data_IF_107276478675
#
_entry.id   IF_107276478675
#
_cell.length_a   1.000
_cell.length_b   1.000
_cell.length_c   1.000
_cell.angle_alpha   90.00
_cell.angle_beta   90.00
_cell.angle_gamma   90.00
#
_symmetry.space_group_name_H-M   'P 1'
#
loop_
_entity.id
_entity.type
_entity.pdbx_description
1 polymer ?
#
# COMPACT_ATOMS: atom_id res chain seq x y z
N UNK A 1 -7.32 -31.45 -5.67
CA UNK A 1 -6.24 -31.28 -4.56
C UNK A 1 -5.50 -29.71 -5.78
N UNK A 2 -5.23 -30.02 -6.86
CA UNK A 2 -4.18 -28.93 -7.54
C UNK A 2 -5.87 -27.73 -7.40
N UNK A 3 -7.14 -28.30 -8.22
CA UNK A 3 -8.22 -26.91 -8.42
C UNK A 3 -8.07 -25.88 -7.31
N UNK A 4 -8.11 -26.29 -5.79
CA UNK A 4 -8.15 -25.05 -4.91
C UNK A 4 -6.73 -24.78 -4.88
N UNK A 5 -5.68 -25.62 -4.36
CA UNK A 5 -4.75 -24.61 -4.37
C UNK A 5 -3.93 -23.46 -5.99
N UNK A 6 -4.85 -23.89 -6.69
CA UNK A 6 -4.85 -22.60 -7.91
C UNK A 6 -5.85 -21.99 -7.56
N UNK A 7 -7.13 -21.57 -7.00
CA UNK A 7 -8.16 -20.87 -6.49
C UNK A 7 -7.93 -20.07 -5.56
N UNK A 8 -6.70 -20.50 -4.90
CA UNK A 8 -5.95 -19.76 -3.54
C UNK A 8 -5.35 -18.48 -3.98
N UNK A 9 -4.29 -19.15 -5.23
CA UNK A 9 -3.42 -18.08 -5.98
C UNK A 9 -4.06 -17.24 -6.74
N UNK A 10 -5.63 -17.36 -7.35
CA UNK A 10 -6.24 -16.34 -7.90
C UNK A 10 -7.19 -16.03 -6.98
N UNK A 11 -7.62 -16.18 -6.01
CA UNK A 11 -8.07 -15.46 -4.75
C UNK A 11 -6.97 -14.31 -4.18
N UNK A 12 -5.72 -14.65 -3.79
CA UNK A 12 -5.22 -13.85 -3.66
C UNK A 12 -4.64 -12.48 -4.79
N UNK A 13 -4.59 -12.90 -5.87
CA UNK A 13 -4.28 -12.09 -6.44
C UNK A 13 -5.59 -10.96 -6.65
N UNK A 14 -6.66 -11.30 -6.65
CA UNK A 14 -7.98 -10.53 -6.53
C UNK A 14 -8.24 -10.09 -5.29
N UNK A 15 -7.72 -10.66 -3.88
CA UNK A 15 -7.52 -9.47 -2.73
C UNK A 15 -6.82 -8.39 -2.91
N UNK A 16 -5.91 -8.37 -3.60
CA UNK A 16 -4.39 -7.36 -3.89
C UNK A 16 -5.63 -6.03 -4.45
N UNK A 17 -6.85 -6.21 -4.83
CA UNK A 17 -7.61 -5.60 -5.30
C UNK A 17 -8.70 -4.28 -4.48
N UNK A 18 -8.79 -5.11 -3.31
CA UNK A 18 -9.72 -4.55 -2.83
C UNK A 18 -9.59 -3.20 -2.10
N UNK A 19 -10.32 -2.30 -1.80
CA UNK A 19 -10.18 -0.68 -1.45
C UNK A 19 -9.28 -0.41 -0.87
N UNK A 20 -9.16 -1.04 0.62
CA UNK A 20 -8.08 -0.73 1.39
C UNK A 20 -6.63 -1.11 1.00
N UNK A 21 -6.26 -1.77 -0.01
CA UNK A 21 -5.29 -2.09 -0.84
C UNK A 21 -4.98 -1.22 -1.61
N UNK A 22 -5.91 -0.93 -2.57
CA UNK A 22 -6.02 0.04 -3.12
C UNK A 22 -5.37 1.39 -2.87
N UNK A 23 -6.26 1.87 -1.46
CA UNK A 23 -6.11 3.20 -1.30
C UNK A 23 -4.63 3.25 -0.08
N UNK A 24 -4.32 2.04 0.25
CA UNK A 24 -2.49 1.53 1.15
C UNK A 24 -1.51 1.99 0.17
N UNK A 25 -1.65 1.17 -1.08
CA UNK A 25 -0.84 1.56 -2.12
C UNK A 25 -0.77 2.62 -3.10
N UNK A 26 -1.98 3.35 -3.14
CA UNK A 26 -2.04 4.44 -3.50
C UNK A 26 -1.28 5.92 -2.86
N UNK A 27 -1.85 5.47 -1.81
CA UNK A 27 -0.90 6.73 -0.90
C UNK A 27 0.44 6.66 -0.44
N UNK A 28 1.32 5.09 -0.79
CA UNK A 28 2.49 4.87 -0.57
C UNK A 28 3.45 5.04 -1.99
N UNK A 29 2.47 4.93 -2.80
CA UNK A 29 2.87 5.44 -4.66
C UNK A 29 2.82 7.13 -4.72
N UNK A 30 1.86 7.43 -3.93
CA UNK A 30 1.61 9.23 -4.53
C UNK A 30 2.57 10.37 -3.71
N UNK A 31 3.52 9.74 -3.17
CA UNK A 31 4.99 9.88 -2.23
C UNK A 31 6.38 9.55 -3.23
N UNK A 32 6.35 9.24 -4.17
CA UNK A 32 7.35 8.66 -5.00
C UNK A 32 7.58 9.09 -6.32
N UNK A 33 8.39 9.17 -7.22
CA UNK A 33 8.60 9.75 -8.50
C UNK A 33 9.30 8.97 -9.22
N UNK A 34 9.67 7.42 -8.62
CA UNK A 34 10.07 6.06 -9.98
C UNK A 34 9.22 5.44 -9.66
N UNK A 35 8.94 4.42 -11.09
CA UNK A 35 7.91 3.45 -11.20
C UNK A 35 8.62 2.43 -10.16
N UNK A 36 9.98 2.10 -10.35
CA UNK A 36 10.77 0.74 -9.85
C UNK A 36 10.77 1.32 -8.38
N UNK A 37 11.03 2.26 -7.35
CA UNK A 37 10.72 2.04 -6.29
C UNK A 37 9.41 2.22 -5.61
N UNK A 38 7.98 2.74 -6.12
CA UNK A 38 6.74 1.93 -6.39
C UNK A 38 6.34 0.83 -5.92
N UNK A 39 6.82 0.08 -7.10
CA UNK A 39 6.84 -1.30 -7.38
C UNK A 39 7.78 -2.13 -6.15
N UNK A 40 8.66 -1.78 -5.80
CA UNK A 40 9.50 -2.68 -4.60
C UNK A 40 9.16 -2.35 -3.29
N UNK A 41 8.41 -0.92 -3.25
CA UNK A 41 7.57 -0.79 -1.56
C UNK A 41 6.05 -1.43 -1.94
N UNK A 42 5.81 -1.49 -2.78
CA UNK A 42 3.98 -2.42 -3.23
C UNK A 42 4.74 -4.00 -2.76
N UNK A 43 5.80 -4.53 -3.59
CA UNK A 43 6.46 -5.68 -3.12
C UNK A 43 6.84 -6.03 -1.50
N UNK A 44 7.59 -4.71 -1.06
CA UNK A 44 8.28 -5.21 0.76
C UNK A 44 7.15 -5.25 1.17
N UNK A 45 5.71 -4.03 0.66
CA UNK A 45 4.78 -4.05 1.91
C UNK A 45 3.34 -5.46 1.62
N UNK A 46 3.97 -5.90 0.55
CA UNK A 46 2.45 -7.44 0.17
C UNK A 46 3.52 -8.44 0.98
N UNK A 47 5.16 -8.17 1.28
CA UNK A 47 5.88 -9.36 1.65
C UNK A 47 5.10 -9.39 3.17
N UNK A 48 5.20 -8.26 3.67
CA UNK A 48 4.86 -7.63 5.15
C UNK A 48 3.18 -8.72 5.69
N UNK A 49 2.39 -7.98 4.14
CA UNK A 49 0.89 -8.72 4.12
C UNK A 49 0.74 -10.06 4.50
N UNK A 50 1.93 -11.01 3.60
CA UNK A 50 1.65 -12.30 3.76
C UNK A 50 2.56 -13.18 4.55
N UNK A 51 3.43 -12.10 5.00
CA UNK A 51 3.66 -13.19 6.22
C UNK A 51 2.89 -13.03 7.94
N UNK A 52 2.77 -11.89 7.98
CA UNK A 52 1.41 -11.88 9.34
C UNK A 52 0.46 -12.70 8.74
N UNK A 53 -0.12 -12.54 7.32
CA UNK A 53 -1.30 -13.24 7.17
C UNK A 53 -1.41 -14.74 7.14
N UNK A 54 0.09 -15.29 7.07
CA UNK A 54 0.23 -16.80 6.68
C UNK A 54 0.53 -17.38 8.30
N UNK A 55 0.68 -16.48 9.30
CA UNK A 55 1.18 -16.71 10.65
C UNK A 55 0.10 -16.90 11.42
N UNK A 56 -1.15 -15.98 11.24
CA UNK A 56 -2.23 -16.11 11.99
C UNK A 56 -2.97 -16.47 11.27
N UNK A 57 -3.16 -17.23 10.16
CA UNK A 57 -3.85 -18.11 9.31
C UNK A 57 -3.32 -19.53 9.26
N UNK A 58 -2.04 -19.40 9.73
CA UNK A 58 -1.54 -20.96 9.75
C UNK A 58 -1.99 -21.24 11.31
N UNK A 59 -1.55 -20.61 12.14
CA UNK A 59 -1.77 -20.68 13.92
C UNK A 59 -3.17 -20.92 13.73
N UNK A 60 -4.55 -20.37 13.58
CA UNK A 60 -5.78 -20.77 13.50
C UNK A 60 -6.20 -22.19 12.71
N UNK A 61 -5.44 -22.50 11.45
CA UNK A 61 -5.58 -23.36 10.78
C UNK A 61 -5.14 -25.17 11.93
N UNK A 62 -4.00 -24.83 12.48
CA UNK A 62 -3.25 -25.75 13.67
C UNK A 62 -3.94 -26.02 14.52
N UNK A 63 -4.60 -25.03 15.08
CA UNK A 63 -5.29 -24.96 16.32
C UNK A 63 -6.87 -25.35 16.14
N UNK A 64 -7.73 -25.28 14.70
CA UNK A 64 -8.66 -26.15 14.29
C UNK A 64 -9.53 -24.78 14.96
N UNK A 65 -9.43 -23.56 14.97
CA UNK A 65 -9.89 -22.54 15.89
C UNK A 65 -10.01 -21.51 14.66
N UNK A 66 -11.58 -20.26 14.57
CA UNK A 66 -11.15 -19.30 13.97
C UNK A 66 -10.99 -17.93 14.60
N UNK A 67 -10.50 -16.94 14.17
CA UNK A 67 -9.87 -16.41 14.95
C UNK A 67 -10.84 -14.99 15.49
N UNK A 68 -10.77 -15.06 16.99
CA UNK A 68 -12.14 -14.33 17.92
C UNK A 68 -12.25 -13.12 17.59
N UNK A 69 -14.00 -12.91 17.26
CA UNK A 69 -13.83 -11.52 17.13
C UNK A 69 -13.59 -10.07 17.72
N UNK A 70 -13.42 -10.29 19.22
CA UNK A 70 -12.48 -9.98 20.42
C UNK A 70 -11.21 -9.55 20.04
N UNK A 71 -10.31 -10.54 18.72
CA UNK A 71 -8.97 -10.26 18.17
C UNK A 71 -9.22 -9.49 17.34
N UNK A 72 -10.26 -9.73 15.99
CA UNK A 72 -10.30 -9.46 14.67
C UNK A 72 -10.76 -8.04 14.68
N UNK A 73 -12.19 -7.46 15.28
CA UNK A 73 -11.72 -5.80 15.75
C UNK A 73 -11.12 -5.31 15.66
N UNK A 74 -10.01 -5.40 17.06
CA UNK A 74 -9.54 -4.00 17.40
C UNK A 74 -7.92 -4.23 15.95
N UNK A 75 -7.76 -5.17 15.65
CA UNK A 75 -6.86 -5.24 14.40
C UNK A 75 -7.59 -4.75 12.86
N UNK A 76 -8.54 -5.11 12.53
CA UNK A 76 -9.19 -3.79 11.89
C UNK A 76 -9.42 -2.97 12.40
N UNK A 77 -9.74 -2.03 13.23
CA UNK A 77 -9.79 -0.81 13.69
C UNK A 77 -8.51 -0.16 13.64
N UNK A 78 -7.47 -0.91 13.85
CA UNK A 78 -5.78 -0.45 13.42
C UNK A 78 -5.37 -0.18 12.17
N UNK A 79 -5.96 -1.27 11.41
CA UNK A 79 -6.03 -0.70 9.26
C UNK A 79 -6.47 0.21 9.43
N UNK A 80 -7.54 0.64 9.87
CA UNK A 80 -8.65 1.67 9.77
C UNK A 80 -7.93 3.07 10.06
N UNK A 81 -7.18 3.01 10.93
CA UNK A 81 -6.76 3.89 11.78
C UNK A 81 -5.52 4.75 11.16
N UNK A 82 -4.78 3.14 10.47
CA UNK A 82 -3.48 3.15 10.11
C UNK A 82 -3.96 4.17 8.69
N UNK A 83 -5.18 3.56 7.57
CA UNK A 83 -5.31 4.36 6.43
C UNK A 83 -5.54 5.83 7.02
N UNK A 84 -5.81 6.37 7.58
CA UNK A 84 -6.68 7.59 7.60
C UNK A 84 -4.95 8.11 8.19
N UNK A 85 -4.40 7.74 8.96
CA UNK A 85 -2.90 8.17 8.97
C UNK A 85 -2.51 7.90 7.30
N UNK A 86 -2.37 7.36 6.56
CA UNK A 86 -1.79 7.62 5.31
C UNK A 86 -1.90 8.45 4.60
N UNK A 87 -3.75 8.27 4.91
CA UNK A 87 -3.94 9.27 3.60
C UNK A 87 -4.22 10.89 3.92
N UNK A 88 -4.26 11.12 5.47
CA UNK A 88 -4.51 12.33 5.90
C UNK A 88 -2.78 12.72 6.10
N UNK A 89 -1.55 12.04 6.01
CA UNK A 89 0.09 12.27 5.66
C UNK A 89 0.38 12.42 4.16
N UNK A 90 -0.53 12.01 3.29
CA UNK A 90 -0.61 13.01 1.79
C UNK A 90 -1.38 14.30 1.47
N UNK A 91 -2.34 14.29 1.70
CA UNK A 91 -3.00 15.35 2.44
C UNK A 91 -2.42 16.83 2.76
N UNK A 92 -1.58 16.60 4.14
CA UNK A 92 -0.70 17.66 4.93
C UNK A 92 0.38 17.64 3.85
N UNK A 93 0.99 16.68 2.79
CA UNK A 93 2.49 17.24 2.30
C UNK A 93 1.70 18.03 0.77
N UNK A 94 0.65 17.19 0.67
CA UNK A 94 -0.27 18.19 -0.34
C UNK A 94 -0.47 19.73 -0.01
N UNK A 95 -0.76 20.05 0.87
CA UNK A 95 -0.62 21.09 1.51
C UNK A 95 0.32 22.30 1.97
N UNK A 96 1.44 21.27 2.96
CA UNK A 96 3.02 21.89 3.01
C UNK A 96 3.67 21.79 1.67
N UNK A 97 3.92 21.49 0.39
CA UNK A 97 4.85 21.22 -0.26
C UNK A 97 3.75 22.18 -1.02
N UNK A 98 4.08 23.64 -1.25
CA UNK A 98 3.84 24.76 -1.64
C UNK A 98 4.19 24.75 -3.32
N UNK A 99 4.14 24.12 -4.43
CA UNK A 99 5.08 23.82 -5.53
C UNK A 99 4.55 25.40 -5.60
N UNK A 100 5.73 26.26 -5.71
CA UNK A 100 5.64 27.61 -6.85
C UNK A 100 6.41 27.08 -8.39
N UNK A 101 5.93 27.69 -9.43
CA UNK A 101 6.02 27.30 -10.54
C UNK A 101 6.68 28.51 -10.99
N UNK A 102 8.19 28.73 -11.61
CA UNK A 102 8.77 29.49 -11.99
C UNK A 102 9.36 29.07 -13.43
N UNK A 103 9.54 29.89 -14.46
CA UNK A 103 10.45 29.58 -15.19
C UNK A 103 11.68 30.83 -15.49
N UNK A 104 12.74 29.55 -15.17
CA UNK A 104 14.14 30.72 -15.66
C UNK A 104 14.96 30.08 -16.76
N UNK A 105 15.61 31.19 -17.69
CA UNK A 105 16.52 30.49 -18.25
C UNK A 105 17.80 29.99 -18.17
N UNK A 106 18.60 29.69 -18.68
CA UNK A 106 20.49 29.45 -18.59
C UNK A 106 20.92 30.15 -19.16
N UNK A 107 22.10 30.82 -18.88
CA UNK A 107 22.77 31.64 -19.65
C UNK A 107 23.34 31.03 -21.07
N UNK A 108 22.72 29.99 -21.55
CA UNK A 108 22.96 29.04 -22.68
C UNK A 108 21.64 28.89 -23.36
N UNK A 109 20.63 29.87 -23.10
CA UNK A 109 19.38 30.38 -24.11
C UNK A 109 18.64 29.15 -23.77
N UNK A 110 18.73 27.90 -23.01
CA UNK A 110 17.57 27.08 -22.85
C UNK A 110 16.54 27.32 -21.84
N UNK A 111 15.43 27.74 -21.87
CA UNK A 111 14.37 27.77 -20.99
C UNK A 111 13.16 26.36 -20.84
N UNK A 112 13.45 26.25 -19.77
CA UNK A 112 12.75 25.21 -19.33
C UNK A 112 11.58 25.33 -17.92
N UNK A 113 11.01 24.66 -17.94
CA UNK A 113 9.77 24.84 -16.87
C UNK A 113 10.00 23.61 -15.89
N UNK A 114 10.30 23.76 -14.87
CA UNK A 114 10.24 22.62 -13.62
C UNK A 114 9.64 23.29 -12.26
N UNK A 115 9.06 22.34 -11.37
CA UNK A 115 8.62 22.59 -10.04
C UNK A 115 9.27 21.90 -8.95
N UNK A 116 9.53 22.45 -8.43
CA UNK A 116 10.22 22.25 -7.20
C UNK A 116 10.19 23.05 -5.66
N UNK A 117 10.01 22.20 -4.59
CA UNK A 117 10.16 22.80 -3.42
C UNK A 117 11.15 23.13 -2.57
N UNK A 118 10.99 24.43 -1.92
CA UNK A 118 11.54 25.36 -1.08
C UNK A 118 11.50 24.97 -0.06
N UNK A 119 10.72 23.95 0.79
CA UNK A 119 10.34 23.88 1.97
C UNK A 119 11.98 23.12 2.72
N UNK A 120 12.55 23.98 3.00
CA UNK A 120 13.68 23.92 4.27
C UNK A 120 15.33 23.80 3.81
N UNK A 121 15.32 24.56 2.41
CA UNK A 121 16.60 24.96 1.72
C UNK A 121 17.00 26.35 2.21
N UNK A 122 17.71 26.55 3.07
CA UNK A 122 19.22 27.47 3.64
C UNK A 122 20.03 27.53 3.00
N UNK A 123 20.47 26.58 1.86
CA UNK A 123 21.76 26.60 1.00
C UNK A 123 21.72 26.56 -0.53
N UNK A 124 23.01 27.26 -1.01
CA UNK A 124 22.70 26.99 -2.72
C UNK A 124 23.08 25.91 -2.89
N UNK A 125 22.12 25.71 -4.15
CA UNK A 125 21.60 24.45 -4.92
C UNK A 125 22.91 23.56 -5.47
N UNK A 126 24.57 24.32 -5.25
CA UNK A 126 25.73 23.34 -5.84
C UNK A 126 25.91 22.49 -4.63
N UNK A 127 25.58 22.14 -4.04
CA UNK A 127 26.24 21.16 -2.77
C UNK A 127 24.75 20.23 -2.05
N UNK A 128 24.00 20.24 -2.97
CA UNK A 128 22.63 18.94 -2.08
C UNK A 128 23.22 17.81 -3.09
N UNK A 129 23.97 16.95 -1.77
CA UNK A 129 24.26 15.67 -1.75
C UNK A 129 22.83 15.07 -1.83
N UNK A 130 23.05 14.40 -3.38
CA UNK A 130 21.58 12.99 -2.74
C UNK A 130 21.86 12.17 -2.36
N UNK A 131 21.46 12.41 -1.35
CA UNK A 131 21.23 10.73 -0.50
C UNK A 131 20.50 9.94 -0.92
N UNK A 132 20.56 9.09 -1.65
CA UNK A 132 20.22 7.74 -2.09
C UNK A 132 20.14 6.94 -0.96
N UNK A 133 18.81 6.63 -0.10
CA UNK A 133 18.41 5.91 1.09
C UNK A 133 17.95 4.77 0.05
N UNK A 134 19.11 3.84 -0.20
CA UNK A 134 19.34 2.43 -0.29
C UNK A 134 19.01 1.62 0.71
N UNK A 135 18.74 2.23 2.65
CA UNK A 135 17.68 1.52 3.31
C UNK A 135 16.92 0.55 3.16
N UNK A 136 16.65 -0.36 3.68
CA UNK A 136 15.63 -1.41 3.61
C UNK A 136 14.24 -0.82 3.84
N UNK A 137 13.36 -1.12 3.25
CA UNK A 137 12.04 -0.02 3.33
C UNK A 137 11.51 -1.04 4.29
N UNK A 138 11.87 -0.65 5.69
CA UNK A 138 11.40 -0.89 6.98
C UNK A 138 9.80 -0.63 7.21
N UNK A 139 9.67 0.77 6.95
CA UNK A 139 8.51 1.61 6.96
C UNK A 139 7.24 1.00 6.63
N UNK A 140 7.64 0.49 5.30
CA UNK A 140 6.52 -0.14 4.11
C UNK A 140 6.30 -1.88 4.72
N UNK A 141 7.24 -2.19 5.39
CA UNK A 141 7.15 -3.80 6.02
C UNK A 141 6.11 -3.39 6.92
N UNK A 142 6.48 -3.04 7.88
CA UNK A 142 5.71 -2.72 9.13
C UNK A 142 4.13 -2.22 9.09
N UNK A 143 3.52 -1.20 7.86
CA UNK A 143 2.67 -1.32 7.34
C UNK A 143 2.05 -2.27 6.85
N UNK A 144 2.64 -3.43 6.04
CA UNK A 144 2.12 -4.56 5.42
C UNK A 144 1.87 -5.45 6.47
N UNK A 145 2.61 -5.44 7.52
CA UNK A 145 2.49 -6.94 8.70
C UNK A 145 1.11 -6.17 9.61
N UNK A 146 0.68 -5.00 9.75
CA UNK A 146 -0.44 -4.06 9.93
C UNK A 146 -1.31 -4.57 9.21
N UNK A 147 -1.47 -4.68 8.15
CA UNK A 147 -2.20 -4.58 7.48
C UNK A 147 -2.91 -6.24 7.03
N UNK A 148 -1.89 -6.93 7.10
CA UNK A 148 -2.28 -8.58 7.21
C UNK A 148 -2.72 -8.76 8.19
N UNK A 149 -3.05 -8.32 9.29
CA UNK A 149 -3.40 -8.74 10.66
C UNK A 149 -5.32 -9.03 10.72
N UNK A 150 -5.69 -8.02 9.46
CA UNK A 150 -7.09 -7.45 9.23
C UNK A 150 -7.41 -8.03 8.37
N UNK A 151 -8.84 -8.01 7.59
CA UNK A 151 -9.32 -8.80 6.69
C UNK A 151 -9.38 -9.96 6.61
N UNK A 152 -8.41 -10.90 7.13
CA UNK A 152 -8.06 -12.41 6.96
C UNK A 152 -8.98 -13.64 7.30
N UNK A 153 -10.11 -12.61 8.06
CA UNK A 153 -10.76 -13.49 8.97
C UNK A 153 -11.55 -14.86 8.03
N UNK A 154 -12.55 -13.66 7.01
CA UNK A 154 -13.76 -14.66 6.41
C UNK A 154 -12.72 -15.64 5.20
N UNK A 155 -11.54 -15.59 4.46
CA UNK A 155 -10.65 -16.01 4.03
C UNK A 155 -10.39 -17.19 4.41
N UNK A 156 -9.83 -17.12 5.84
CA UNK A 156 -9.40 -18.38 6.61
C UNK A 156 -10.62 -19.43 7.20
N UNK A 157 -11.45 -18.81 7.03
CA UNK A 157 -12.99 -19.30 7.47
C UNK A 157 -12.92 -20.46 5.94
N UNK A 158 -12.98 -20.03 5.14
CA UNK A 158 -13.03 -20.60 4.09
C UNK A 158 -11.41 -21.76 3.61
N UNK A 159 -10.59 -21.04 3.87
CA UNK A 159 -9.71 -22.23 4.12
C UNK A 159 -9.53 -23.65 5.13
N UNK A 160 -9.83 -23.00 6.29
CA UNK A 160 -10.22 -23.93 7.01
C UNK A 160 -11.36 -25.25 7.25
N UNK A 161 -12.42 -24.64 6.18
CA UNK A 161 -13.53 -25.32 6.19
C UNK A 161 -13.47 -26.54 4.87
N UNK A 162 -12.26 -25.99 3.68
CA UNK A 162 -12.23 -26.33 2.73
C UNK A 162 -10.98 -26.97 2.64
N UNK A 163 -10.27 -26.94 3.94
CA UNK A 163 -8.98 -27.77 4.04
C UNK A 163 -9.52 -29.68 4.19
N UNK A 164 -8.94 -30.33 3.53
CA UNK A 164 -8.63 -31.84 3.66
C UNK A 164 -7.74 -32.28 4.47
N UNK A 165 -6.72 -31.65 4.95
CA UNK A 165 -5.64 -31.84 6.21
C UNK A 165 -5.84 -30.24 6.33
N UNK A 166 -4.48 -30.01 7.57
CA UNK A 166 -3.93 -28.78 7.45
C UNK A 166 -3.06 -28.52 6.71
N UNK A 167 -2.21 -29.41 6.36
CA UNK A 167 -1.08 -29.49 5.07
C UNK A 167 -1.63 -28.26 3.58
N UNK A 168 -2.90 -28.90 3.48
CA UNK A 168 -3.61 -27.86 2.23
C UNK A 168 -4.14 -27.13 2.54
N UNK A 169 -4.49 -26.57 3.80
CA UNK A 169 -4.88 -25.45 4.42
C UNK A 169 -3.91 -24.59 4.72
N UNK A 170 -2.27 -24.89 4.71
CA UNK A 170 -1.18 -24.10 4.78
C UNK A 170 -0.76 -23.76 3.38
N UNK A 171 -0.66 -25.01 2.53
CA UNK A 171 -0.48 -24.65 1.16
C UNK A 171 -1.18 -23.76 0.36
N UNK A 172 -2.60 -23.71 0.82
CA UNK A 172 -3.66 -23.00 0.16
C UNK A 172 -3.14 -20.97 0.57
N UNK A 173 -3.22 -21.06 1.96
CA UNK A 173 -2.13 -19.87 2.49
C UNK A 173 -1.01 -19.12 1.84
N UNK A 174 -0.14 -20.24 1.42
CA UNK A 174 1.22 -20.12 1.17
C UNK A 174 1.03 -19.38 -0.42
N UNK A 175 -0.36 -20.12 -1.07
CA UNK A 175 0.24 -19.48 -2.62
C UNK A 175 -1.21 -18.39 -2.77
N UNK A 176 -2.01 -18.42 -2.09
CA UNK A 176 -2.59 -17.07 -1.81
C UNK A 176 -1.83 -15.48 -1.60
N UNK A 177 -0.86 -16.44 -0.63
CA UNK A 177 0.06 -15.04 -0.25
C UNK A 177 1.04 -14.35 -1.47
N UNK A 178 1.45 -15.25 -2.19
CA UNK A 178 2.30 -15.23 -3.73
C UNK A 178 1.36 -14.38 -4.28
N UNK A 179 0.07 -15.14 -4.65
CA UNK A 179 -0.77 -14.23 -5.33
C UNK A 179 -1.04 -12.91 -5.10
N UNK A 180 -1.39 -12.75 -3.88
CA UNK A 180 -1.58 -11.12 -3.01
C UNK A 180 -0.42 -10.59 -3.69
N UNK A 181 1.06 -10.51 -3.14
CA UNK A 181 2.49 -10.34 -3.26
C UNK A 181 2.11 -10.09 -4.84
N UNK A 182 2.05 -10.90 -6.25
CA UNK A 182 2.30 -10.75 -7.41
C UNK A 182 0.99 -9.28 -7.27
N UNK A 183 -0.37 -9.80 -6.74
CA UNK A 183 -1.11 -8.87 -7.52
C UNK A 183 -0.77 -7.40 -7.01
N UNK A 184 -0.30 -7.19 -5.57
CA UNK A 184 0.20 -5.93 -5.46
C UNK A 184 1.31 -5.34 -5.95
N UNK A 185 2.30 -6.24 -6.70
CA UNK A 185 3.05 -5.63 -7.58
C UNK A 185 2.69 -5.37 -8.83
N UNK A 186 2.35 -5.84 -9.33
CA UNK A 186 0.96 -5.84 -10.75
C UNK A 186 -0.16 -4.23 -10.55
N UNK A 187 -0.81 -4.28 -9.40
CA UNK A 187 -1.51 -2.93 -8.92
C UNK A 187 -0.66 -1.67 -8.70
N UNK A 188 0.98 -1.89 -7.72
CA UNK A 188 1.95 -0.82 -7.80
C UNK A 188 2.00 -0.16 -9.33
N UNK A 189 2.28 -1.27 -10.22
CA UNK A 189 2.65 -0.51 -11.66
C UNK A 189 1.62 -0.32 -12.15
N UNK A 190 0.26 -0.26 -12.37
CA UNK A 190 -0.54 0.42 -12.75
C UNK A 190 -1.04 1.55 -12.29
N UNK A 191 -0.65 2.11 -10.92
CA UNK A 191 -0.75 3.27 -10.29
C UNK A 191 0.55 3.89 -10.55
N UNK A 192 1.43 3.36 -10.23
CA UNK A 192 2.76 4.36 -10.81
C UNK A 192 3.08 4.70 -12.00
N UNK A 193 2.45 4.27 -13.16
CA UNK A 193 2.37 4.98 -14.55
C UNK A 193 1.96 5.76 -14.68
N UNK A 194 0.61 6.30 -14.66
CA UNK A 194 -0.56 7.21 -14.68
C UNK A 194 0.15 8.71 -13.52
N UNK A 195 0.85 7.79 -12.41
CA UNK A 195 1.30 9.11 -11.44
C UNK A 195 2.89 9.42 -12.20
N UNK A 196 3.42 8.89 -12.36
CA UNK A 196 4.67 9.16 -12.75
C UNK A 196 4.49 10.19 -13.59
N UNK A 197 4.04 9.64 -15.15
CA UNK A 197 3.38 10.29 -16.22
C UNK A 197 3.12 11.70 -16.02
N UNK A 198 2.03 11.81 -15.12
CA UNK A 198 1.21 12.84 -14.86
C UNK A 198 2.08 13.93 -14.39
N UNK A 199 2.70 13.73 -13.58
CA UNK A 199 3.82 14.51 -12.82
C UNK A 199 5.14 14.98 -13.91
N UNK A 200 4.85 14.44 -14.59
CA UNK A 200 5.83 14.92 -15.96
C UNK A 200 5.47 16.09 -16.75
N UNK A 201 4.16 15.99 -16.85
CA UNK A 201 3.52 16.24 -18.03
C UNK A 201 2.13 18.11 -17.59
N UNK A 202 1.99 17.27 -16.26
CA UNK A 202 0.31 17.90 -15.66
C UNK A 202 0.16 18.02 -14.26
N UNK A 203 1.28 18.80 -13.80
CA UNK A 203 1.28 19.03 -12.48
C UNK A 203 -0.02 19.19 -11.71
N UNK A 204 -1.05 20.00 -11.95
CA UNK A 204 -1.98 20.35 -11.47
C UNK A 204 -2.95 19.15 -11.12
N UNK A 205 -2.90 18.06 -12.77
CA UNK A 205 -3.40 16.97 -12.48
C UNK A 205 -3.05 15.80 -11.58
N UNK A 206 -1.74 15.65 -11.80
CA UNK A 206 -0.96 15.30 -10.41
C UNK A 206 -1.50 15.65 -9.32
N UNK A 207 -1.50 16.54 -8.67
CA UNK A 207 -1.97 16.80 -7.40
C UNK A 207 -3.34 16.60 -7.21
N UNK A 208 -4.17 16.99 -8.62
CA UNK A 208 -5.83 16.46 -8.27
C UNK A 208 -5.43 14.90 -7.48
N UNK A 209 -5.05 14.43 -8.59
CA UNK A 209 -4.64 12.86 -8.27
C UNK A 209 -4.32 11.99 -7.06
N UNK A 210 -3.24 12.86 -6.64
CA UNK A 210 -2.81 12.72 -5.28
C UNK A 210 -4.27 13.16 -3.95
N UNK A 211 -4.49 14.09 -4.15
CA UNK A 211 -5.64 14.94 -3.30
C UNK A 211 -6.67 14.06 -3.16
N UNK A 212 -7.30 13.40 -4.40
CA UNK A 212 -8.34 12.15 -4.64
C UNK A 212 -7.95 10.84 -3.92
N UNK A 213 -6.79 10.84 -3.96
CA UNK A 213 -5.91 9.53 -3.13
C UNK A 213 -6.08 9.63 -1.93
N UNK A 214 -5.51 10.90 -1.39
CA UNK A 214 -5.42 10.90 -0.21
C UNK A 214 -6.75 11.21 0.94
N UNK A 215 -8.03 11.78 0.12
CA UNK A 215 -9.44 11.78 0.45
C UNK A 215 -9.69 10.38 0.54
N UNK A 216 -9.90 9.71 -0.58
CA UNK A 216 -10.10 8.58 -0.89
C UNK A 216 -9.84 7.41 0.42
N UNK A 217 -8.49 7.69 0.54
CA UNK A 217 -7.75 6.44 1.48
C UNK A 217 -8.81 7.25 3.12
N UNK A 218 -8.41 8.48 3.20
CA UNK A 218 -8.90 8.81 4.98
C UNK A 218 -10.59 8.41 4.66
N UNK A 219 -11.68 8.41 3.60
CA UNK A 219 -12.30 7.81 3.81
C UNK A 219 -12.82 6.30 3.84
N UNK A 220 -12.38 5.55 3.18
CA UNK A 220 -12.26 4.35 3.34
C UNK A 220 -11.64 3.58 5.09
N UNK A 221 -10.72 4.36 5.22
CA UNK A 221 -10.20 4.05 7.27
C UNK A 221 -10.83 4.49 7.82
N UNK A 222 -11.97 5.61 7.90
CA UNK A 222 -12.75 5.97 8.75
C UNK A 222 -14.04 5.15 8.40
N UNK A 223 -14.27 4.70 7.26
CA UNK A 223 -15.37 3.41 6.97
C UNK A 223 -15.36 2.27 7.76
N UNK A 224 -14.14 1.71 7.57
CA UNK A 224 -13.36 0.58 8.31
C UNK A 224 -13.62 0.92 9.87
N UNK A 225 -13.27 1.66 10.78
CA UNK A 225 -13.19 2.12 12.07
C UNK A 225 -14.43 2.18 12.49
N UNK A 226 -15.50 2.64 11.70
CA UNK A 226 -16.66 2.94 11.93
C UNK A 226 -17.59 2.00 11.86
N UNK A 227 -17.52 0.69 10.97
CA UNK A 227 -17.75 -0.61 10.73
C UNK A 227 -17.52 -1.10 11.82
N UNK A 228 -16.25 -1.48 12.09
CA UNK A 228 -15.79 -2.49 13.62
C UNK A 228 -15.90 -1.65 14.83
N UNK A 229 -16.55 -0.65 15.36
CA UNK A 229 -16.77 0.20 16.11
C UNK A 229 -18.21 -0.18 16.68
N UNK A 230 -18.79 0.27 15.60
CA UNK A 230 -20.41 -0.66 15.31
C UNK A 230 -20.58 -2.03 15.33
N UNK A 231 -20.51 -3.01 15.00
CA UNK A 231 -20.28 -4.37 14.83
C UNK A 231 -19.89 -4.88 15.70
#
# INVERSE_FOLDING_TARGET
MFGILGLGFLLGMQHALEADHIAAVSSIAARRSHVVDIVKHGLTWGLGHTLTLFVFAGVAILLGRAIPDSVAQPLETAVGLMLVGLGAHVLWRLWRDRVHFHQHGHGDGTVHFHAHSHAGEIAPHARAAHIHEHGFRWRTLLVGLMHGMAGSAALLVLAVTQASSPAVGLGYIALFGVGSMIGMGALSTAIAVPLVVSARWLTWANRGLQGAVGLATVAIGIMTVVETVLA
#
